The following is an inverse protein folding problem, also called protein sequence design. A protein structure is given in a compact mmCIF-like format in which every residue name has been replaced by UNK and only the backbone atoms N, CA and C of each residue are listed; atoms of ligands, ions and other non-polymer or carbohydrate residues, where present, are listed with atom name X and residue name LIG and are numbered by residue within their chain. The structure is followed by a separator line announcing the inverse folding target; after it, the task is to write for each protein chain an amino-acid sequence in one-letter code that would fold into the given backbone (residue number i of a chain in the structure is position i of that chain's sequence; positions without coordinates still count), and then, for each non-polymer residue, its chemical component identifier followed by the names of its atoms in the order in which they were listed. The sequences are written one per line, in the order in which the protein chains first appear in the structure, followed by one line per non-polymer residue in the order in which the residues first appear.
data_IF_478564022628
#
_entry.id   IF_478564022628
#
_cell.length_a   1.000
_cell.length_b   1.000
_cell.length_c   1.000
_cell.angle_alpha   90.00
_cell.angle_beta   90.00
_cell.angle_gamma   90.00
#
_symmetry.space_group_name_H-M   'P 1'
#
loop_
_entity.id
_entity.type
_entity.pdbx_description
1 polymer ?
#
# COMPACT_ATOMS: atom_id res chain seq x y z
N UNK A 1 24.38 38.52 52.64
CA UNK A 1 23.48 38.74 51.53
C UNK A 1 24.44 38.12 49.88
N UNK A 2 25.57 38.12 49.91
CA UNK A 2 26.18 37.06 48.83
C UNK A 2 25.89 35.36 49.10
N UNK A 3 25.34 34.82 50.18
CA UNK A 3 25.29 33.45 50.11
C UNK A 3 23.71 33.00 49.51
N UNK A 4 22.79 34.29 50.01
CA UNK A 4 21.59 33.99 49.18
C UNK A 4 21.24 34.08 48.15
N UNK A 5 22.47 34.72 47.10
CA UNK A 5 21.87 34.94 45.88
C UNK A 5 22.48 33.46 44.89
N UNK A 6 23.37 32.65 45.55
CA UNK A 6 23.84 31.75 45.44
C UNK A 6 23.12 30.45 45.39
N UNK A 7 22.23 30.30 46.20
CA UNK A 7 21.38 29.18 46.52
C UNK A 7 19.83 29.33 45.26
N UNK A 8 19.73 30.46 44.88
CA UNK A 8 18.80 30.72 43.50
C UNK A 8 19.27 30.28 42.05
N UNK A 9 20.63 30.10 42.05
CA UNK A 9 21.61 29.68 40.61
C UNK A 9 21.23 28.33 40.85
N UNK A 10 21.21 27.70 41.65
CA UNK A 10 21.31 26.14 42.16
C UNK A 10 19.98 25.38 41.53
N UNK A 11 18.39 26.05 41.82
CA UNK A 11 17.41 25.72 41.74
C UNK A 11 17.15 25.86 40.08
N UNK A 12 17.38 26.80 39.27
CA UNK A 12 16.96 26.45 37.27
C UNK A 12 17.53 25.96 37.14
N UNK A 13 18.53 24.88 37.12
CA UNK A 13 19.37 23.70 36.20
C UNK A 13 18.83 22.49 36.47
N UNK A 14 17.27 22.27 36.98
CA UNK A 14 16.70 21.03 37.13
C UNK A 14 15.52 20.81 35.87
N UNK A 15 14.85 21.70 34.71
CA UNK A 15 14.11 22.29 34.40
C UNK A 15 14.68 21.58 32.38
N UNK A 16 15.40 20.89 32.28
CA UNK A 16 16.22 20.72 30.73
C UNK A 16 16.32 19.14 30.76
N UNK A 17 15.46 18.26 31.44
CA UNK A 17 15.38 17.17 30.54
C UNK A 17 13.94 17.51 29.26
N UNK A 18 15.05 17.62 28.06
CA UNK A 18 14.73 17.81 27.21
C UNK A 18 13.99 16.01 26.69
N UNK A 19 13.04 15.61 26.34
CA UNK A 19 12.49 14.66 25.49
C UNK A 19 13.08 14.93 24.54
N UNK A 20 14.38 13.75 24.51
CA UNK A 20 14.82 13.12 22.92
C UNK A 20 14.14 13.14 22.28
N UNK A 21 13.00 13.70 21.61
CA UNK A 21 12.28 13.02 20.31
C UNK A 21 13.08 12.76 19.90
N UNK A 22 12.96 10.77 19.64
CA UNK A 22 13.89 9.84 18.83
C UNK A 22 12.85 10.22 17.32
N UNK A 23 13.33 11.41 17.13
CA UNK A 23 12.74 11.40 15.55
C UNK A 23 13.53 10.19 14.52
N UNK A 24 12.72 9.39 14.38
CA UNK A 24 12.88 7.90 13.68
C UNK A 24 13.15 8.75 12.12
N UNK A 25 13.80 9.14 11.60
CA UNK A 25 14.55 9.39 10.56
C UNK A 25 14.24 8.32 9.25
N UNK A 26 13.15 8.48 8.90
CA UNK A 26 12.19 8.32 7.84
C UNK A 26 13.34 8.60 6.48
N UNK A 27 13.94 7.53 6.29
CA UNK A 27 14.81 7.77 4.97
C UNK A 27 13.63 7.73 3.94
N UNK A 28 13.83 8.62 3.38
CA UNK A 28 13.29 8.53 2.48
C UNK A 28 13.73 8.18 1.35
N UNK A 29 12.74 6.62 1.09
CA UNK A 29 13.06 5.76 -0.15
C UNK A 29 13.12 6.47 -1.04
N UNK A 30 14.53 6.12 -2.03
CA UNK A 30 14.42 6.25 -3.15
C UNK A 30 13.45 5.31 -4.89
N UNK A 31 13.24 5.97 -5.72
CA UNK A 31 12.41 4.85 -6.55
C UNK A 31 13.32 3.91 -6.66
N UNK A 32 14.62 3.93 -6.76
CA UNK A 32 15.77 3.23 -6.91
C UNK A 32 15.22 1.54 -6.15
N UNK A 33 14.73 2.12 -4.55
CA UNK A 33 15.09 0.76 -3.63
C UNK A 33 13.99 0.27 -3.77
N UNK A 34 12.81 0.62 -4.83
CA UNK A 34 11.37 0.31 -4.64
C UNK A 34 11.12 -1.13 -5.78
N UNK A 35 10.60 -2.30 -5.17
CA UNK A 35 9.96 -3.09 -6.28
C UNK A 35 9.23 -2.79 -7.23
N UNK A 36 9.05 -2.09 -8.76
CA UNK A 36 8.39 -1.82 -9.30
C UNK A 36 8.16 -2.23 -10.63
N UNK A 37 6.44 -2.31 -11.15
CA UNK A 37 6.19 -3.19 -12.24
C UNK A 37 5.21 -2.33 -13.32
N UNK A 38 4.96 -2.12 -14.42
CA UNK A 38 4.63 -1.32 -14.87
C UNK A 38 4.04 -2.01 -16.52
N UNK A 39 2.46 -1.34 -16.88
CA UNK A 39 2.28 -1.37 -17.61
C UNK A 39 1.48 0.07 -18.41
N UNK A 40 2.07 0.32 -19.48
CA UNK A 40 1.52 1.45 -20.28
C UNK A 40 0.18 0.65 -21.22
N UNK A 41 -0.97 1.45 -21.27
CA UNK A 41 -2.20 1.07 -21.96
C UNK A 41 -2.99 2.40 -22.39
N UNK A 42 -2.48 2.51 -23.92
CA UNK A 42 -3.16 3.93 -24.14
C UNK A 42 -2.84 5.06 -23.46
N UNK A 43 -3.69 6.09 -23.10
CA UNK A 43 -3.58 7.08 -22.05
C UNK A 43 -3.63 7.01 -20.51
N UNK A 44 -3.29 6.02 -20.40
CA UNK A 44 -2.98 4.95 -19.52
C UNK A 44 -1.32 4.54 -18.61
N UNK A 45 -1.09 4.66 -17.76
CA UNK A 45 -0.17 3.54 -17.21
C UNK A 45 -0.32 3.66 -15.80
N UNK A 46 -0.27 2.47 -15.31
CA UNK A 46 -0.84 1.52 -14.38
C UNK A 46 0.33 0.81 -13.55
N UNK A 47 0.72 1.53 -12.47
CA UNK A 47 1.75 1.23 -11.71
C UNK A 47 1.84 0.36 -10.61
N UNK A 48 2.08 -1.32 -10.12
CA UNK A 48 2.17 -1.69 -9.09
C UNK A 48 3.71 -1.08 -7.91
N UNK A 49 3.93 -0.94 -7.08
CA UNK A 49 5.11 -0.59 -6.27
C UNK A 49 5.13 -1.61 -4.87
N UNK A 50 6.21 -1.94 -4.80
CA UNK A 50 6.49 -2.31 -2.80
C UNK A 50 7.61 -1.77 -2.55
N UNK A 51 7.48 -1.84 -0.93
CA UNK A 51 8.86 -1.09 -0.51
C UNK A 51 10.32 -2.14 -0.65
N UNK A 52 9.83 -3.28 -0.33
CA UNK A 52 10.62 -4.45 -0.71
C UNK A 52 10.89 -5.61 -1.41
N UNK A 53 11.56 -6.09 -1.81
CA UNK A 53 11.34 -7.20 -2.86
C UNK A 53 11.08 -8.57 -1.63
N UNK A 54 11.89 -8.22 -0.27
CA UNK A 54 12.06 -9.26 0.78
C UNK A 54 11.61 -9.10 1.95
N UNK A 55 10.90 -9.52 2.72
CA UNK A 55 10.25 -9.16 3.84
C UNK A 55 10.60 -10.15 4.98
N UNK A 56 10.95 -9.35 6.17
CA UNK A 56 10.91 -10.20 6.89
C UNK A 56 9.47 -10.96 7.82
N UNK A 57 9.29 -12.38 8.38
CA UNK A 57 7.65 -12.37 9.00
C UNK A 57 7.61 -11.59 9.70
N UNK A 58 6.18 -11.09 10.00
CA UNK A 58 5.72 -10.08 10.82
C UNK A 58 6.37 -8.40 10.70
N UNK A 59 6.70 -8.23 9.44
CA UNK A 59 7.19 -7.17 8.82
C UNK A 59 6.20 -6.50 8.26
N UNK A 60 5.60 -5.26 8.47
CA UNK A 60 4.46 -4.17 7.75
C UNK A 60 4.47 -4.31 6.07
N UNK A 61 4.24 -4.84 5.55
CA UNK A 61 4.12 -4.80 4.08
C UNK A 61 3.23 -3.47 3.33
N UNK A 62 4.44 -2.66 2.43
CA UNK A 62 3.61 -1.99 1.97
C UNK A 62 3.45 -2.33 0.47
N UNK A 63 2.61 -2.18 0.02
CA UNK A 63 2.40 -2.19 -1.52
C UNK A 63 1.14 -1.40 -2.48
N UNK A 64 1.65 -0.09 -2.99
CA UNK A 64 0.59 0.52 -3.59
C UNK A 64 0.50 0.35 -4.98
N UNK A 65 -0.65 0.70 -5.61
CA UNK A 65 -1.15 0.55 -6.92
C UNK A 65 -1.31 1.86 -7.46
N UNK A 66 -0.87 2.37 -8.62
CA UNK A 66 -0.63 4.12 -8.71
C UNK A 66 -1.41 3.83 -10.69
N UNK A 67 -2.29 4.80 -10.48
CA UNK A 67 -2.47 4.91 -12.20
C UNK A 67 -2.29 6.53 -12.20
N UNK A 68 -1.71 6.52 -13.99
CA UNK A 68 -1.49 8.14 -14.30
C UNK A 68 -2.21 7.97 -15.36
N UNK A 69 -2.60 9.62 -15.76
CA UNK A 69 -3.63 9.87 -16.98
C UNK A 69 -2.36 10.77 -17.53
N UNK A 70 -2.68 10.34 -19.10
CA UNK A 70 -1.62 10.89 -20.02
C UNK A 70 -1.63 11.47 -21.60
N UNK A 71 -3.40 11.21 -21.33
CA UNK A 71 -4.07 11.91 -22.78
C UNK A 71 -3.70 12.95 -23.25
N UNK A 72 -5.09 13.86 -23.34
CA UNK A 72 -4.64 15.60 -24.64
C UNK A 72 -5.52 16.14 -23.71
N UNK A 73 -6.38 15.60 -22.65
CA UNK A 73 -7.13 16.89 -21.89
C UNK A 73 -5.91 16.56 -20.40
N UNK A 74 -6.46 17.74 -19.55
CA UNK A 74 -5.58 18.70 -18.54
C UNK A 74 -6.36 17.46 -17.20
N UNK A 75 -7.31 16.70 -17.20
CA UNK A 75 -8.31 16.20 -16.57
C UNK A 75 -8.88 15.35 -16.53
N UNK A 76 -9.15 14.25 -16.43
CA UNK A 76 -10.15 12.81 -16.71
C UNK A 76 -11.07 12.83 -15.75
N UNK A 77 -12.12 12.64 -15.57
CA UNK A 77 -13.21 11.87 -14.52
C UNK A 77 -13.43 10.00 -15.06
N UNK A 78 -12.91 9.19 -14.05
CA UNK A 78 -13.06 7.90 -14.18
C UNK A 78 -14.39 7.62 -13.07
N UNK A 79 -15.19 6.58 -13.37
CA UNK A 79 -16.12 6.29 -12.31
C UNK A 79 -15.43 4.71 -12.43
N UNK A 80 -15.35 4.21 -11.06
CA UNK A 80 -14.80 2.78 -10.61
C UNK A 80 -15.90 2.42 -9.26
N UNK A 81 -15.77 1.02 -8.96
CA UNK A 81 -16.15 0.65 -7.92
C UNK A 81 -16.36 1.15 -6.20
N UNK A 82 -15.62 0.45 -5.59
CA UNK A 82 -14.96 1.10 -4.36
C UNK A 82 -13.59 1.68 -4.51
N UNK A 83 -12.66 0.71 -5.05
CA UNK A 83 -11.53 1.88 -5.41
C UNK A 83 -11.39 1.50 -7.14
N UNK A 84 -10.51 2.23 -7.99
CA UNK A 84 -9.96 1.97 -9.22
C UNK A 84 -8.89 0.64 -9.30
N UNK A 85 -8.44 0.10 -8.48
CA UNK A 85 -7.69 -1.18 -8.09
C UNK A 85 -8.31 -1.92 -7.38
N UNK A 86 -8.06 -3.48 -7.77
CA UNK A 86 -8.50 -4.61 -7.17
C UNK A 86 -6.44 -4.86 -6.97
N UNK A 87 -6.42 -5.80 -5.74
CA UNK A 87 -4.98 -6.67 -5.58
C UNK A 87 -5.48 -8.09 -5.31
N UNK A 88 -5.31 -8.81 -6.57
CA UNK A 88 -5.21 -9.92 -6.45
C UNK A 88 -4.02 -10.61 -5.72
N UNK A 89 -3.90 -11.69 -4.66
CA UNK A 89 -3.00 -11.64 -4.13
C UNK A 89 -2.71 -13.29 -3.65
N UNK A 90 -1.61 -13.95 -4.28
CA UNK A 90 -1.95 -15.53 -4.41
C UNK A 90 -0.42 -15.54 -3.62
N UNK A 91 -0.62 -16.48 -2.39
CA UNK A 91 0.67 -17.66 -2.10
C UNK A 91 1.14 -18.33 -2.41
N UNK A 92 2.09 -18.40 -3.35
CA UNK A 92 2.67 -19.62 -4.12
C UNK A 92 2.84 -21.20 -3.87
N UNK A 93 3.67 -20.65 -2.15
CA UNK A 93 4.37 -21.70 -1.99
C UNK A 93 3.55 -22.70 -1.38
N UNK A 94 2.22 -22.49 -0.91
CA UNK A 94 1.27 -23.13 -0.72
C UNK A 94 -0.22 -23.00 -1.52
N UNK A 95 -0.19 -22.24 -2.59
CA UNK A 95 -1.20 -21.93 -3.72
C UNK A 95 -2.75 -21.70 -3.19
N UNK A 96 -2.62 -20.63 -1.98
CA UNK A 96 -3.43 -19.93 -1.45
C UNK A 96 -3.73 -18.60 -1.93
N UNK A 97 -4.73 -18.22 -2.32
CA UNK A 97 -5.39 -17.16 -3.03
C UNK A 97 -5.93 -16.35 -2.16
N UNK A 98 -5.65 -15.31 -2.10
CA UNK A 98 -6.31 -14.18 -0.86
C UNK A 98 -7.32 -13.39 -0.93
N UNK A 99 -8.19 -13.82 -0.34
CA UNK A 99 -9.78 -13.24 -1.01
C UNK A 99 -9.66 -11.59 -0.70
N UNK A 100 -9.60 -11.03 -1.86
CA UNK A 100 -10.20 -9.52 -1.74
C UNK A 100 -11.55 -9.26 -1.36
N UNK A 101 -11.99 -7.84 -0.72
CA UNK A 101 -13.92 -7.49 -0.13
C UNK A 101 -13.92 -6.55 -1.58
N UNK A 102 -14.44 -7.08 -2.35
CA UNK A 102 -14.88 -6.47 -3.81
C UNK A 102 -15.88 -5.52 -2.99
N UNK A 103 -16.41 -4.24 -2.44
CA UNK A 103 -17.30 -3.31 -2.30
C UNK A 103 -18.37 -3.04 -3.19
N UNK A 104 -19.45 -2.82 -3.60
CA UNK A 104 -19.93 -2.65 -5.02
C UNK A 104 -20.77 -1.23 -5.03
N UNK A 105 -20.00 -0.29 -4.19
CA UNK A 105 -20.41 1.36 -4.18
C UNK A 105 -19.90 1.72 -5.26
N UNK A 106 -20.36 2.48 -6.02
CA UNK A 106 -19.91 2.96 -7.53
C UNK A 106 -19.31 4.53 -7.26
N UNK A 107 -17.90 4.81 -7.35
CA UNK A 107 -17.26 6.59 -7.08
C UNK A 107 -16.95 7.09 -8.23
N UNK A 108 -16.80 8.24 -8.02
CA UNK A 108 -15.91 8.93 -9.07
C UNK A 108 -15.00 9.52 -9.05
N UNK A 109 -13.54 9.73 -9.49
CA UNK A 109 -12.23 10.48 -9.14
C UNK A 109 -11.91 11.12 -10.39
N UNK A 110 -11.06 12.17 -10.22
CA UNK A 110 -10.48 13.01 -11.29
C UNK A 110 -9.42 12.30 -10.96
N UNK A 111 -8.43 12.33 -12.54
CA UNK A 111 -6.90 11.75 -12.86
C UNK A 111 -6.41 13.01 -13.55
N UNK A 112 -5.75 14.02 -12.66
CA UNK A 112 -4.92 15.22 -13.58
C UNK A 112 -3.82 14.29 -14.18
N UNK A 113 -3.78 15.15 -15.46
CA UNK A 113 -2.25 14.77 -16.21
C UNK A 113 -0.88 15.00 -16.13
N UNK A 114 -0.59 13.37 -15.57
CA UNK A 114 0.80 13.53 -15.21
C UNK A 114 0.98 13.30 -13.87
N UNK A 115 0.17 13.39 -13.12
CA UNK A 115 -0.11 13.06 -11.84
C UNK A 115 -0.23 11.39 -11.67
N UNK A 116 0.39 11.28 -10.48
CA UNK A 116 -0.37 9.67 -10.22
C UNK A 116 -1.14 9.85 -8.94
N UNK A 117 -2.56 8.76 -9.27
CA UNK A 117 -3.72 8.90 -8.34
C UNK A 117 -3.14 7.48 -7.83
N UNK A 118 -3.17 7.04 -6.59
CA UNK A 118 -2.12 6.36 -5.60
C UNK A 118 -3.63 5.82 -4.44
N UNK A 119 -2.83 4.51 -4.51
CA UNK A 119 -3.90 3.62 -3.24
C UNK A 119 -3.00 2.77 -2.71
N UNK A 120 -2.69 2.66 -1.01
CA UNK A 120 -1.99 1.36 -0.35
C UNK A 120 -3.09 0.67 -0.41
N UNK A 121 -2.17 -0.74 -0.59
CA UNK A 121 -3.05 -1.90 -0.26
C UNK A 121 -3.48 -1.86 1.31
N UNK A 122 -4.73 -2.10 1.38
CA UNK A 122 -5.64 -2.34 3.02
C UNK A 122 -5.90 -3.42 3.55
N UNK A 123 -5.15 -4.44 3.68
CA UNK A 123 -5.03 -5.87 4.31
C UNK A 123 -6.39 -6.11 4.80
N UNK A 124 -7.13 -6.09 4.15
CA UNK A 124 -8.59 -7.50 4.37
C UNK A 124 -9.00 -8.17 5.10
N UNK A 125 -9.87 -8.57 6.42
CA UNK A 125 -9.96 -9.75 6.56
C UNK A 125 -11.31 -10.02 6.10
N UNK A 126 -11.31 -11.30 5.19
CA UNK A 126 -12.70 -12.52 4.69
C UNK A 126 -12.60 -13.06 5.65
N UNK A 127 -14.29 -13.78 6.27
CA UNK A 127 -14.55 -14.94 7.08
C UNK A 127 -13.47 -15.80 5.67
N UNK A 128 -12.92 -16.65 6.24
CA UNK A 128 -12.42 -17.51 5.27
C UNK A 128 -13.67 -18.86 5.82
N UNK A 129 -14.44 -19.34 4.16
CA UNK A 129 -15.67 -20.36 4.58
C UNK A 129 -14.81 -21.76 4.75
N UNK A 130 -15.53 -22.35 6.03
CA UNK A 130 -14.26 -23.52 6.35
C UNK A 130 -14.13 -24.20 5.96
N UNK A 131 -13.04 -24.79 5.22
CA UNK A 131 -12.70 -26.16 4.86
C UNK A 131 -11.20 -25.97 4.40
N UNK A 132 -10.46 -27.24 5.16
CA UNK A 132 -9.09 -27.11 5.10
C UNK A 132 -7.77 -26.18 5.42
N UNK A 133 -6.53 -26.97 5.37
CA UNK A 133 -5.69 -26.69 5.36
C UNK A 133 -4.62 -25.17 5.66
N UNK A 134 -5.69 -24.32 4.79
CA UNK A 134 -5.83 -23.07 4.29
C UNK A 134 -6.22 -22.12 5.88
N UNK A 135 -6.89 -22.49 6.82
CA UNK A 135 -7.42 -21.97 7.82
C UNK A 135 -6.49 -21.73 8.70
N UNK A 136 -5.16 -22.45 8.93
CA UNK A 136 -4.10 -21.97 10.08
C UNK A 136 -3.76 -20.55 9.34
N UNK A 137 -2.98 -20.94 7.66
CA UNK A 137 -2.75 -19.75 6.93
C UNK A 137 -2.97 -18.11 7.38
N UNK A 138 -4.47 -18.48 6.84
CA UNK A 138 -5.63 -17.45 6.99
C UNK A 138 -5.75 -17.05 7.89
N UNK A 139 -5.35 -17.62 9.24
CA UNK A 139 -5.86 -17.42 10.44
C UNK A 139 -4.39 -16.13 10.94
N UNK A 140 -3.36 -16.71 10.41
CA UNK A 140 -1.86 -15.49 10.98
C UNK A 140 -2.15 -14.61 10.04
N UNK A 141 -2.75 -14.97 8.76
CA UNK A 141 -2.49 -13.57 7.92
C UNK A 141 -3.45 -12.44 8.18
N UNK A 142 -4.70 -13.28 8.74
CA UNK A 142 -5.72 -11.85 9.40
C UNK A 142 -4.90 -10.89 10.82
N UNK A 143 -4.03 -12.17 11.44
CA UNK A 143 -3.86 -11.37 12.62
C UNK A 143 -2.75 -10.44 12.81
N UNK A 144 -1.92 -11.07 12.36
CA UNK A 144 -0.83 -10.76 11.98
C UNK A 144 -0.38 -9.02 10.69
N UNK A 145 0.46 -8.42 11.55
CA UNK A 145 0.34 -7.09 10.88
C UNK A 145 1.04 -8.04 9.73
N UNK A 146 2.38 -8.49 9.12
CA UNK A 146 3.02 -8.66 7.93
C UNK A 146 2.13 -9.85 7.56
N UNK A 147 2.93 -10.20 5.81
CA UNK A 147 1.90 -11.17 5.51
C UNK A 147 3.14 -12.59 6.11
N UNK A 148 2.31 -14.28 6.65
CA UNK A 148 3.11 -15.21 6.80
C UNK A 148 4.55 -15.35 6.14
N UNK A 149 5.38 -16.42 6.24
CA UNK A 149 6.26 -16.62 5.44
C UNK A 149 6.15 -17.55 4.03
N UNK A 150 6.65 -17.22 3.01
CA UNK A 150 6.19 -17.30 1.56
C UNK A 150 6.29 -17.20 0.72
N UNK A 151 6.14 -17.22 -0.54
CA UNK A 151 6.45 -16.30 -2.22
C UNK A 151 5.12 -16.36 -2.35
N UNK A 152 4.93 -14.55 -3.11
CA UNK A 152 3.40 -14.00 -3.03
C UNK A 152 3.60 -13.82 -4.38
N UNK A 153 2.97 -13.71 -4.84
CA UNK A 153 2.33 -12.89 -6.11
C UNK A 153 1.29 -11.86 -5.64
N UNK A 154 1.66 -10.62 -6.51
CA UNK A 154 0.45 -9.50 -6.05
C UNK A 154 0.42 -9.15 -7.39
N UNK A 155 -0.64 -8.91 -8.53
CA UNK A 155 -0.95 -8.28 -9.39
C UNK A 155 -2.40 -7.09 -8.64
N UNK A 156 -1.57 -6.39 -9.31
CA UNK A 156 -3.14 -4.85 -9.27
C UNK A 156 -3.72 -4.73 -10.56
N UNK A 157 -5.22 -5.12 -10.49
CA UNK A 157 -5.17 -4.72 -11.75
C UNK A 157 -6.66 -3.50 -11.63
N UNK A 158 -6.17 -2.41 -12.41
CA UNK A 158 -7.49 -1.61 -12.36
C UNK A 158 -8.68 -1.34 -13.54
N UNK A 159 -9.59 -1.01 -12.94
CA UNK A 159 -10.95 -1.01 -13.48
C UNK A 159 -11.95 0.32 -13.12
N UNK A 160 -11.97 0.72 -14.60
CA UNK A 160 -12.73 1.99 -14.05
C UNK A 160 -13.12 2.48 -15.80
N UNK A 161 -14.22 3.20 -15.52
CA UNK A 161 -15.47 3.75 -16.60
C UNK A 161 -14.96 5.14 -17.17
N UNK A 162 -14.86 5.37 -18.40
CA UNK A 162 -14.61 6.77 -18.37
C UNK A 162 -16.24 7.27 -19.48
N UNK A 163 -17.18 8.45 -19.02
CA UNK A 163 -17.88 8.95 -19.96
C UNK A 163 -17.62 9.96 -20.76
N UNK A 164 -17.45 9.52 -21.74
CA UNK A 164 -17.34 10.50 -23.31
C UNK A 164 -18.72 11.48 -23.81
N UNK A 165 -19.66 11.15 -22.43
CA UNK A 165 -20.56 12.37 -23.52
C UNK A 165 -21.77 11.38 -23.97
N UNK A 166 -20.96 11.02 -25.21
CA UNK A 166 -22.20 9.54 -25.86
C UNK A 166 -22.00 8.10 -25.82
N UNK A 167 -20.84 7.88 -25.44
CA UNK A 167 -20.29 6.32 -25.00
C UNK A 167 -19.78 6.08 -23.71
N UNK A 168 -20.07 5.26 -22.84
CA UNK A 168 -19.24 4.84 -21.89
C UNK A 168 -17.96 3.58 -22.15
N UNK A 169 -16.49 3.58 -22.09
CA UNK A 169 -15.84 3.21 -22.05
C UNK A 169 -15.52 2.46 -20.94
N UNK A 170 -15.50 0.82 -21.00
CA UNK A 170 -14.82 0.30 -19.99
C UNK A 170 -12.86 0.27 -20.14
N UNK A 171 -12.47 0.40 -19.11
CA UNK A 171 -10.67 0.20 -19.34
C UNK A 171 -10.78 -0.89 -17.91
N UNK A 172 -9.54 -1.71 -18.56
CA UNK A 172 -9.13 -3.20 -17.27
C UNK A 172 -7.38 -2.86 -17.68
N UNK A 173 -7.12 -3.00 -16.51
CA UNK A 173 -5.38 -3.10 -17.15
C UNK A 173 -4.76 -3.81 -15.98
N UNK A 174 -3.41 -4.49 -16.54
CA UNK A 174 -3.52 -5.39 -15.16
C UNK A 174 -1.84 -5.12 -15.07
N UNK A 175 -1.12 -5.47 -14.13
CA UNK A 175 0.61 -5.53 -13.60
C UNK A 175 0.95 -6.64 -12.63
N UNK A 176 2.21 -6.63 -12.59
CA UNK A 176 2.26 -7.53 -10.89
C UNK A 176 3.52 -7.50 -10.93
N UNK A 177 3.98 -7.78 -9.64
CA UNK A 177 5.11 -8.09 -8.62
C UNK A 177 5.08 -9.45 -7.81
N UNK A 178 6.70 -9.89 -7.93
CA UNK A 178 6.84 -11.02 -6.83
C UNK A 178 7.38 -10.73 -5.61
N UNK A 179 6.84 -10.73 -4.70
CA UNK A 179 7.59 -10.89 -3.26
C UNK A 179 7.90 -12.04 -2.32
N UNK A 180 9.45 -12.14 -1.49
CA UNK A 180 9.19 -12.99 -0.60
C UNK A 180 9.12 -12.87 0.93
N UNK A 181 8.61 -13.65 1.50
CA UNK A 181 8.53 -13.35 3.07
C UNK A 181 9.18 -14.61 4.01
N UNK A 182 10.42 -14.02 4.57
CA UNK A 182 11.25 -15.28 5.19
C UNK A 182 10.46 -15.54 6.89
N UNK A 183 11.07 -16.36 7.11
CA UNK A 183 11.01 -16.54 8.35
C UNK A 183 12.04 -16.12 9.55
N UNK A 184 11.35 -15.69 10.64
CA UNK A 184 12.35 -15.06 11.45
C UNK A 184 13.41 -15.42 12.06
N UNK A 185 14.35 -15.55 11.92
CA UNK A 185 15.92 -16.01 12.57
C UNK A 185 16.09 -16.51 13.94
#
# INVERSE_FOLDING_TARGET
MKVLLILLIFIFNFFLIGCTQKEENVEALTEEDLVVSETAAGDFILRLVSKNAVYEAGEPITIVGKLKYRGNKEELVITYANSPFTFDIIESTRGVEIPFAVRSTFRNTILEYDQWYEEEYDKQALPNDNNDKTAVFMSSYIKEEGFPPGEYEVEVRSEFMINTGQTKEDHSYTTSILLDVKELN
#
